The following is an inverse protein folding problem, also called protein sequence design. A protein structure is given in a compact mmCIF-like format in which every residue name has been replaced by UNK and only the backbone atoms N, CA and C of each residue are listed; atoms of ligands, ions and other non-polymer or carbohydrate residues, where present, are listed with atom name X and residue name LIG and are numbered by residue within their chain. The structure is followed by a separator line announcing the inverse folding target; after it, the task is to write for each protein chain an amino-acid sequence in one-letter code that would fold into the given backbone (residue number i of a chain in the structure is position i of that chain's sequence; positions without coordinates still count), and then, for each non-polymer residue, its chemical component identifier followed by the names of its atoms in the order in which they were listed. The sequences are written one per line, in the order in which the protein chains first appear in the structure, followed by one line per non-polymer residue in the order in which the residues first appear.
data_IF_672697732347
#
_entry.id   IF_672697732347
#
_cell.length_a   1.000
_cell.length_b   1.000
_cell.length_c   1.000
_cell.angle_alpha   90.00
_cell.angle_beta   90.00
_cell.angle_gamma   90.00
#
_symmetry.space_group_name_H-M   'P 1'
#
loop_
_entity.id
_entity.type
_entity.pdbx_description
1 polymer ?
#
# COMPACT_ATOMS: atom_id res chain seq x y z
N UNK A 1 2.29 18.90 54.64
CA UNK A 1 1.26 19.91 54.01
C UNK A 1 1.96 19.68 52.43
N UNK A 2 1.08 19.13 51.29
CA UNK A 2 0.92 18.32 50.47
C UNK A 2 1.76 18.61 49.29
N UNK A 3 2.65 18.16 48.69
CA UNK A 3 3.21 18.07 47.60
C UNK A 3 2.31 17.65 46.52
N UNK A 4 2.28 18.89 45.77
CA UNK A 4 1.09 18.49 44.22
C UNK A 4 2.19 17.90 43.24
N UNK A 5 2.39 16.84 42.78
CA UNK A 5 2.37 15.92 41.74
C UNK A 5 1.54 16.30 40.75
N UNK A 6 2.24 17.41 39.65
CA UNK A 6 1.98 17.69 38.27
C UNK A 6 1.97 16.11 37.51
N UNK A 7 0.94 15.60 37.26
CA UNK A 7 0.63 14.91 36.02
C UNK A 7 0.33 15.74 34.98
N UNK A 8 1.22 15.72 34.17
CA UNK A 8 1.29 15.88 32.69
C UNK A 8 0.64 14.53 31.93
N UNK A 9 -0.16 14.56 31.63
CA UNK A 9 -1.11 13.49 31.11
C UNK A 9 -0.63 14.49 29.31
N UNK A 10 0.55 14.40 28.69
CA UNK A 10 0.41 13.74 26.88
C UNK A 10 -0.22 12.95 26.93
N UNK A 11 -1.59 12.71 26.74
CA UNK A 11 -2.11 11.45 25.88
C UNK A 11 -1.90 11.96 24.46
N UNK A 12 -0.32 11.56 24.23
CA UNK A 12 -0.25 10.87 22.96
C UNK A 12 -0.10 10.04 22.46
N UNK A 13 -1.33 9.53 22.40
CA UNK A 13 -1.91 8.02 21.93
C UNK A 13 -1.99 7.88 20.31
N UNK A 14 -0.56 8.52 19.57
CA UNK A 14 0.06 7.85 18.46
C UNK A 14 -0.87 6.66 18.24
N UNK A 15 -2.47 6.68 17.75
CA UNK A 15 -3.00 5.72 17.26
C UNK A 15 -1.88 4.70 16.21
N UNK A 16 -1.48 3.75 16.50
CA UNK A 16 -0.91 3.07 15.39
C UNK A 16 -1.66 2.63 14.76
N UNK A 17 -2.12 2.35 13.83
CA UNK A 17 -3.32 2.16 12.36
C UNK A 17 -2.38 2.37 11.68
N UNK A 18 -2.01 0.90 10.87
CA UNK A 18 -1.47 0.84 9.56
C UNK A 18 -2.34 0.72 8.81
N UNK A 19 -1.77 0.76 7.74
CA UNK A 19 -2.68 0.62 5.97
C UNK A 19 -1.39 -0.55 5.14
N UNK A 20 -2.24 -0.63 4.19
CA UNK A 20 -1.64 -1.57 3.19
C UNK A 20 -1.19 -1.01 1.74
N UNK A 21 0.36 -1.62 1.57
CA UNK A 21 0.47 -1.24 0.10
C UNK A 21 1.29 -2.32 -0.38
N UNK A 22 0.35 -1.93 -1.97
CA UNK A 22 0.80 -3.26 -2.71
C UNK A 22 1.42 -2.40 -4.03
N UNK A 23 2.67 -2.89 -4.46
CA UNK A 23 3.50 -2.11 -5.86
C UNK A 23 3.12 -3.24 -6.78
N UNK A 24 2.87 -2.80 -8.19
CA UNK A 24 2.84 -3.84 -9.54
C UNK A 24 4.04 -2.36 -10.62
N UNK A 25 4.66 -3.17 -11.10
CA UNK A 25 4.95 -2.67 -12.08
C UNK A 25 4.38 -2.89 -13.51
N UNK A 26 4.40 -1.79 -14.10
CA UNK A 26 4.34 -2.34 -15.73
C UNK A 26 4.30 -1.44 -16.66
N UNK A 27 4.87 -1.32 -18.18
CA UNK A 27 5.06 -0.46 -18.96
C UNK A 27 4.13 -0.18 -20.27
N UNK A 28 4.77 1.09 -20.92
CA UNK A 28 3.68 1.59 -22.11
C UNK A 28 4.47 0.96 -23.09
N UNK A 29 4.16 0.74 -24.28
CA UNK A 29 4.38 0.32 -25.53
C UNK A 29 5.57 0.98 -26.15
N UNK A 30 6.73 0.53 -26.39
CA UNK A 30 7.78 1.19 -26.91
C UNK A 30 8.41 0.33 -28.06
N UNK A 31 8.99 0.85 -28.89
CA UNK A 31 9.99 0.57 -29.84
C UNK A 31 11.07 -0.06 -30.06
N UNK A 32 11.63 -1.04 -29.20
CA UNK A 32 12.50 -2.03 -28.93
C UNK A 32 11.98 -3.28 -29.34
N UNK A 33 13.03 -4.75 -29.83
CA UNK A 33 12.84 -5.80 -29.63
C UNK A 33 12.95 -6.19 -27.84
N UNK A 34 13.74 -5.93 -27.17
CA UNK A 34 12.99 -6.30 -25.57
C UNK A 34 14.21 -5.03 -24.64
N UNK A 35 13.32 -4.89 -23.61
CA UNK A 35 14.34 -4.16 -22.83
C UNK A 35 14.44 -4.74 -21.34
N UNK A 36 15.46 -5.51 -21.15
CA UNK A 36 15.30 -6.18 -19.67
C UNK A 36 16.17 -5.12 -18.70
N UNK A 37 15.43 -5.29 -17.39
CA UNK A 37 15.86 -4.29 -16.16
C UNK A 37 15.32 -5.30 -15.17
N UNK A 38 16.80 -4.88 -14.34
CA UNK A 38 16.97 -5.60 -12.99
C UNK A 38 16.24 -5.13 -12.04
N UNK A 39 15.01 -5.39 -11.08
CA UNK A 39 14.73 -4.59 -9.99
C UNK A 39 15.28 -5.63 -8.46
N UNK A 40 15.79 -4.94 -7.58
CA UNK A 40 16.52 -5.13 -6.72
C UNK A 40 16.29 -4.89 -5.56
N UNK A 41 15.19 -4.04 -5.36
CA UNK A 41 14.45 -3.18 -4.15
C UNK A 41 13.13 -2.41 -4.27
N UNK A 42 12.64 -2.15 -3.78
CA UNK A 42 11.74 -1.28 -3.55
C UNK A 42 11.40 -0.49 -2.11
N UNK A 43 11.51 0.72 -2.17
CA UNK A 43 11.73 1.92 -0.92
C UNK A 43 11.07 2.43 -0.80
N UNK A 44 10.31 3.26 0.48
CA UNK A 44 9.59 3.90 0.30
C UNK A 44 10.04 5.04 1.60
N UNK A 45 9.62 6.07 1.48
CA UNK A 45 9.90 7.99 2.54
C UNK A 45 8.79 8.53 2.67
N UNK A 46 8.44 8.32 4.11
CA UNK A 46 7.31 8.83 4.82
C UNK A 46 7.22 10.19 5.52
N UNK A 47 8.56 10.47 5.48
CA UNK A 47 9.18 11.50 6.38
C UNK A 47 9.62 12.59 5.21
N UNK A 48 9.18 14.01 4.98
CA UNK A 48 10.55 14.56 3.70
C UNK A 48 11.53 15.34 5.32
N UNK A 49 12.78 15.22 5.00
CA UNK A 49 13.64 15.98 5.41
C UNK A 49 14.39 16.27 4.54
N UNK A 50 15.66 17.30 5.40
CA UNK A 50 16.36 17.87 4.37
C UNK A 50 17.93 17.12 3.69
N UNK A 51 17.46 15.84 4.24
CA UNK A 51 18.23 15.04 3.98
C UNK A 51 18.30 13.85 3.18
N UNK A 52 18.44 13.89 1.50
CA UNK A 52 17.69 13.35 0.11
C UNK A 52 17.72 11.24 0.18
N UNK A 53 18.74 10.92 1.68
CA UNK A 53 18.79 9.19 1.64
C UNK A 53 18.74 9.02 3.04
N UNK A 54 18.11 9.79 3.88
CA UNK A 54 17.85 9.22 4.92
C UNK A 54 16.21 8.79 5.00
N UNK A 55 15.57 7.78 6.04
CA UNK A 55 14.45 7.21 5.92
C UNK A 55 13.55 6.75 5.33
N UNK A 56 14.48 6.18 4.26
CA UNK A 56 13.90 4.96 3.48
C UNK A 56 13.92 4.05 3.75
N UNK A 57 12.60 2.84 4.36
CA UNK A 57 12.34 1.63 4.44
C UNK A 57 12.40 0.59 3.28
N UNK A 58 12.78 -0.34 3.33
CA UNK A 58 12.55 -1.69 2.20
C UNK A 58 11.06 -2.09 2.10
N UNK A 59 10.24 -2.33 1.39
CA UNK A 59 8.89 -3.03 1.61
C UNK A 59 9.19 -4.71 1.17
N UNK A 60 10.62 -5.25 1.12
CA UNK A 60 10.81 -6.40 0.93
C UNK A 60 9.98 -7.16 -0.44
N UNK A 61 10.41 -6.67 -0.90
CA UNK A 61 9.72 -7.12 -2.52
C UNK A 61 10.02 -8.59 -2.49
N UNK A 62 8.67 -9.13 -3.22
CA UNK A 62 9.11 -10.82 -3.39
C UNK A 62 8.73 -11.36 -4.61
N UNK A 63 8.49 -10.45 -5.98
CA UNK A 63 9.46 -10.79 -7.03
C UNK A 63 10.73 -9.96 -7.19
N UNK A 64 11.93 -10.00 -7.20
CA UNK A 64 13.31 -9.18 -7.35
C UNK A 64 13.35 -10.19 -9.16
N UNK A 65 14.19 -9.61 -9.56
CA UNK A 65 14.60 -10.02 -10.93
C UNK A 65 14.85 -9.34 -12.12
N UNK A 66 15.29 -9.84 -13.42
CA UNK A 66 15.20 -9.62 -14.43
C UNK A 66 14.38 -9.87 -15.13
N UNK A 67 13.40 -8.27 -15.67
CA UNK A 67 11.69 -8.33 -16.15
C UNK A 67 12.24 -7.92 -17.64
N UNK A 68 11.72 -8.61 -18.79
CA UNK A 68 11.43 -7.63 -20.18
C UNK A 68 10.56 -6.27 -20.25
N UNK A 69 10.29 -5.57 -19.61
CA UNK A 69 9.72 -4.28 -19.66
C UNK A 69 8.25 -4.59 -20.99
N UNK A 70 8.95 -4.93 -22.06
CA UNK A 70 7.76 -4.91 -22.78
C UNK A 70 6.96 -6.03 -23.00
N UNK A 71 6.95 -7.28 -22.03
CA UNK A 71 5.71 -7.70 -21.73
C UNK A 71 5.10 -7.54 -20.40
N UNK A 72 5.37 -6.23 -19.74
CA UNK A 72 4.43 -5.81 -18.80
C UNK A 72 3.36 -4.62 -19.40
N UNK A 73 3.09 -4.71 -20.71
CA UNK A 73 2.38 -3.92 -21.58
C UNK A 73 1.06 -4.97 -21.44
N UNK A 74 -0.17 -3.86 -21.81
CA UNK A 74 -1.31 -3.89 -22.06
C UNK A 74 -2.20 -4.70 -21.08
N UNK A 75 -1.97 -4.28 -19.92
CA UNK A 75 -2.60 -5.11 -18.27
C UNK A 75 -1.88 -5.55 -17.95
N UNK A 76 -0.64 -6.22 -17.92
CA UNK A 76 0.45 -7.35 -17.51
C UNK A 76 1.42 -6.61 -16.69
N UNK A 77 1.40 -7.10 -15.42
CA UNK A 77 2.13 -6.02 -14.39
C UNK A 77 2.92 -7.53 -13.35
N UNK A 78 4.07 -7.01 -12.92
CA UNK A 78 4.74 -7.43 -11.80
C UNK A 78 3.80 -7.04 -10.75
N UNK A 79 3.32 -7.86 -9.63
CA UNK A 79 3.18 -7.75 -8.37
C UNK A 79 5.03 -7.80 -7.43
N UNK A 80 5.64 -6.38 -7.28
CA UNK A 80 6.82 -6.62 -6.52
C UNK A 80 6.46 -6.22 -5.16
N UNK A 81 5.47 -5.82 -4.24
CA UNK A 81 5.19 -5.84 -3.08
C UNK A 81 3.61 -6.27 -3.03
N UNK A 82 2.92 -7.12 -1.68
CA UNK A 82 1.70 -7.53 -1.41
C UNK A 82 2.06 -6.91 -0.29
N UNK A 83 0.64 -6.24 -0.40
CA UNK A 83 0.02 -6.35 1.16
C UNK A 83 0.64 -6.02 2.76
N UNK A 84 2.15 -5.11 1.96
CA UNK A 84 2.93 -4.92 3.11
C UNK A 84 2.60 -3.64 4.63
N UNK A 85 2.10 -3.80 5.36
CA UNK A 85 1.40 -3.33 6.24
C UNK A 85 2.49 -2.22 6.64
N UNK A 86 1.88 -0.99 6.70
CA UNK A 86 2.50 0.03 7.03
C UNK A 86 2.11 0.75 8.04
N UNK A 87 2.64 1.86 8.31
CA UNK A 87 2.20 2.67 9.51
C UNK A 87 1.20 4.02 8.98
N UNK A 88 -0.15 4.53 8.81
CA UNK A 88 -1.18 4.99 8.31
C UNK A 88 -0.53 6.59 8.11
N UNK A 89 -0.75 7.57 7.57
CA UNK A 89 -0.37 9.19 6.92
C UNK A 89 0.19 9.28 6.22
N UNK A 90 1.26 9.92 5.54
CA UNK A 90 1.78 10.84 4.45
C UNK A 90 2.87 10.05 4.08
N UNK A 91 2.81 9.56 3.11
CA UNK A 91 3.92 8.60 1.73
C UNK A 91 4.31 9.43 1.12
N UNK A 92 5.65 10.17 1.05
CA UNK A 92 6.00 10.82 0.03
C UNK A 92 7.01 10.55 -1.32
N UNK A 93 7.40 9.21 -0.98
CA UNK A 93 7.73 8.74 -1.95
C UNK A 93 8.12 7.54 -2.19
N UNK A 94 8.40 6.88 -3.46
CA UNK A 94 8.48 5.26 -3.72
C UNK A 94 10.27 5.54 -4.09
N UNK A 95 10.82 4.29 -4.03
CA UNK A 95 12.33 4.42 -4.74
C UNK A 95 12.04 2.50 -5.65
N UNK A 96 12.42 3.37 -6.63
CA UNK A 96 12.74 1.58 -7.08
C UNK A 96 14.22 1.14 -7.21
N UNK A 97 14.90 0.49 -7.12
CA UNK A 97 16.34 -0.01 -6.84
C UNK A 97 16.48 -1.01 -7.85
N UNK A 98 17.56 -0.33 -8.87
CA UNK A 98 17.57 -1.29 -10.30
C UNK A 98 19.16 -1.84 -9.56
N UNK A 99 19.37 -3.11 -10.25
CA UNK A 99 20.52 -3.85 -10.26
C UNK A 99 21.27 -3.50 -11.48
N UNK A 100 22.04 -4.01 -11.90
CA UNK A 100 23.57 -3.88 -13.01
C UNK A 100 22.97 -4.65 -14.25
N UNK A 101 22.52 -5.42 -14.46
CA UNK A 101 22.20 -6.09 -15.07
C UNK A 101 21.15 -6.10 -15.93
N UNK A 102 21.02 -4.91 -16.79
CA UNK A 102 19.79 -4.24 -17.85
C UNK A 102 20.58 -4.13 -19.23
N UNK A 103 19.92 -4.21 -20.23
CA UNK A 103 19.94 -4.31 -21.41
C UNK A 103 19.11 -4.19 -22.41
N UNK A 104 19.29 -4.06 -23.68
CA UNK A 104 18.34 -3.56 -24.48
C UNK A 104 19.17 -4.60 -26.03
N UNK A 105 17.67 -5.16 -26.21
CA UNK A 105 17.82 -5.57 -27.76
C UNK A 105 17.25 -4.63 -29.08
N UNK A 106 17.63 -4.14 -30.00
CA UNK A 106 17.65 -3.32 -31.32
C UNK A 106 17.76 -4.12 -32.29
N UNK A 107 17.53 -4.28 -32.84
CA UNK A 107 17.69 -4.85 -34.57
C UNK A 107 18.09 -6.40 -34.22
N UNK A 108 17.75 -7.31 -33.05
CA UNK A 108 18.03 -8.26 -32.78
C UNK A 108 19.34 -8.41 -32.47
N UNK A 109 20.51 -7.24 -31.82
CA UNK A 109 21.78 -7.08 -30.89
C UNK A 109 21.81 -6.68 -29.47
N UNK A 110 21.81 -7.56 -28.93
CA UNK A 110 21.77 -6.73 -27.92
C UNK A 110 23.02 -6.03 -26.95
N UNK A 111 22.73 -5.43 -26.16
CA UNK A 111 23.54 -3.98 -25.73
C UNK A 111 23.26 -3.82 -24.09
N UNK A 112 24.50 -3.77 -23.37
CA UNK A 112 23.85 -3.51 -21.64
C UNK A 112 24.03 -1.67 -21.80
N UNK A 113 23.13 -1.44 -21.02
CA UNK A 113 22.33 -0.49 -20.63
C UNK A 113 23.40 0.30 -18.99
N UNK A 114 23.91 1.63 -19.76
CA UNK A 114 24.56 2.39 -18.48
C UNK A 114 23.35 2.64 -18.00
N UNK A 115 23.73 2.33 -16.16
CA UNK A 115 22.79 3.05 -15.24
C UNK A 115 23.55 4.04 -14.42
N UNK A 116 23.79 5.31 -15.17
CA UNK A 116 24.58 6.43 -14.46
C UNK A 116 23.66 7.09 -13.01
N UNK A 117 22.35 7.09 -13.42
CA UNK A 117 21.66 7.77 -11.93
C UNK A 117 20.83 6.68 -11.27
N UNK A 118 20.97 5.51 -11.82
CA UNK A 118 20.12 4.45 -10.58
C UNK A 118 21.27 3.99 -9.80
N UNK A 119 22.60 3.97 -10.24
CA UNK A 119 23.79 3.07 -9.44
C UNK A 119 23.99 3.97 -7.87
N UNK A 120 23.71 5.01 -7.64
CA UNK A 120 24.19 6.07 -6.82
C UNK A 120 22.81 5.82 -5.64
N UNK A 121 21.53 6.26 -5.68
CA UNK A 121 20.20 6.07 -4.61
C UNK A 121 19.28 5.32 -5.32
N UNK A 122 18.99 4.68 -6.48
CA UNK A 122 17.73 4.73 -7.33
C UNK A 122 17.05 5.32 -7.53
N UNK A 123 15.94 5.15 -8.43
CA UNK A 123 15.09 6.07 -9.15
C UNK A 123 13.62 6.76 -7.98
N UNK A 124 13.71 7.64 -7.41
CA UNK A 124 12.48 8.35 -6.54
C UNK A 124 11.57 8.80 -7.40
N UNK A 125 10.26 8.42 -6.81
CA UNK A 125 8.89 8.69 -7.60
C UNK A 125 8.13 9.57 -6.69
N UNK A 126 7.96 10.76 -6.25
CA UNK A 126 6.87 11.49 -5.66
C UNK A 126 5.63 10.97 -5.74
N UNK A 127 5.22 10.78 -4.56
CA UNK A 127 3.41 10.16 -4.64
C UNK A 127 2.70 11.19 -4.10
N UNK A 128 3.15 11.61 -2.63
CA UNK A 128 2.46 12.77 -2.16
C UNK A 128 0.99 12.13 -1.78
N UNK A 129 1.18 11.08 -0.94
CA UNK A 129 -0.38 10.42 -0.86
C UNK A 129 -0.63 10.44 0.59
N UNK A 130 -1.65 10.35 1.05
CA UNK A 130 -2.03 10.13 2.61
C UNK A 130 -2.95 8.99 2.65
N UNK A 131 -2.05 8.04 3.48
CA UNK A 131 -2.74 6.68 4.00
C UNK A 131 -3.60 6.76 5.06
N UNK A 132 -4.79 6.42 4.63
CA UNK A 132 -5.44 6.50 6.04
C UNK A 132 -5.81 4.78 6.45
N UNK A 133 -5.94 4.76 7.81
CA UNK A 133 -6.13 3.89 8.45
C UNK A 133 -7.02 2.58 8.24
N UNK A 134 -6.27 1.13 8.09
CA UNK A 134 -6.71 0.49 7.57
C UNK A 134 -7.61 -0.05 6.54
N UNK A 135 -6.82 1.04 5.04
CA UNK A 135 -6.72 0.93 3.82
C UNK A 135 -5.81 0.39 2.58
N UNK A 136 -6.17 -0.34 2.12
CA UNK A 136 -5.19 -1.02 1.46
C UNK A 136 -5.17 -0.21 0.00
N UNK A 137 -4.59 0.20 -0.62
CA UNK A 137 -3.44 0.49 -1.57
C UNK A 137 -2.57 0.15 -2.52
N UNK A 138 -3.07 0.22 -3.89
CA UNK A 138 -1.97 -0.75 -4.57
C UNK A 138 -1.35 1.12 -5.43
N UNK A 139 -0.12 0.95 -5.32
CA UNK A 139 0.78 1.63 -6.50
C UNK A 139 0.93 1.08 -7.61
N UNK A 140 0.60 1.60 -9.07
CA UNK A 140 1.01 1.17 -10.46
C UNK A 140 2.19 1.98 -10.79
N UNK A 141 3.53 1.24 -10.94
CA UNK A 141 4.70 2.08 -11.20
C UNK A 141 4.65 1.48 -13.25
N UNK A 142 4.42 2.64 -13.55
CA UNK A 142 4.61 2.61 -15.09
C UNK A 142 5.78 3.48 -15.13
N UNK A 143 6.38 2.10 -16.18
CA UNK A 143 8.09 2.27 -16.31
C UNK A 143 8.43 3.22 -18.08
N UNK A 144 7.57 3.86 -18.80
CA UNK A 144 8.05 4.43 -20.25
C UNK A 144 9.28 3.96 -20.55
N UNK A 145 9.31 3.19 -21.02
CA UNK A 145 10.45 2.88 -21.89
C UNK A 145 10.95 3.49 -22.78
N UNK A 146 10.42 3.88 -23.67
CA UNK A 146 10.53 5.12 -24.88
C UNK A 146 10.92 6.19 -24.02
N UNK A 147 10.41 6.38 -23.11
CA UNK A 147 11.05 8.18 -22.65
C UNK A 147 12.79 7.26 -22.17
N UNK A 148 12.89 6.47 -21.16
CA UNK A 148 13.94 5.85 -20.07
C UNK A 148 14.89 5.03 -20.81
N UNK A 149 15.22 5.48 -22.40
CA UNK A 149 16.33 4.80 -23.30
C UNK A 149 16.62 5.69 -23.72
N UNK A 150 18.01 6.15 -23.33
CA UNK A 150 19.08 7.10 -24.43
C UNK A 150 20.12 6.94 -25.09
N UNK A 151 20.45 6.94 -26.30
CA UNK A 151 21.25 6.28 -26.70
C UNK A 151 22.15 7.63 -27.27
N UNK A 152 23.41 7.62 -26.47
CA UNK A 152 24.07 8.66 -26.00
C UNK A 152 25.08 8.43 -27.61
N UNK A 153 24.85 9.66 -28.70
CA UNK A 153 25.27 10.34 -29.91
C UNK A 153 26.73 8.89 -30.54
N UNK A 154 27.63 9.69 -31.45
CA UNK A 154 28.77 9.11 -31.43
C UNK A 154 29.41 8.37 -30.21
N UNK A 155 28.84 8.09 -29.20
CA UNK A 155 30.03 7.05 -28.35
C UNK A 155 28.97 5.66 -28.18
N UNK A 156 28.23 5.51 -28.90
CA UNK A 156 27.82 3.77 -29.05
C UNK A 156 27.35 3.86 -27.61
N UNK A 157 27.12 4.49 -26.33
CA UNK A 157 26.53 4.10 -24.99
C UNK A 157 24.90 3.87 -25.42
N UNK A 158 24.41 3.24 -24.55
CA UNK A 158 23.12 3.45 -24.20
C UNK A 158 22.78 4.07 -22.84
N UNK A 159 22.32 4.35 -22.74
CA UNK A 159 22.05 4.66 -20.85
C UNK A 159 20.52 4.36 -20.47
N UNK A 160 20.12 3.95 -19.33
CA UNK A 160 19.05 3.99 -18.93
C UNK A 160 19.03 5.26 -17.86
N UNK A 161 17.80 5.92 -18.32
CA UNK A 161 17.37 6.86 -17.45
C UNK A 161 15.75 6.21 -17.30
N UNK A 162 15.55 6.34 -16.21
CA UNK A 162 13.82 5.72 -15.87
C UNK A 162 13.18 6.81 -15.94
N UNK A 163 12.20 6.91 -16.57
CA UNK A 163 11.26 7.62 -16.12
C UNK A 163 9.99 7.37 -16.07
N UNK A 164 9.62 7.11 -14.41
CA UNK A 164 8.58 6.16 -13.82
C UNK A 164 7.15 7.15 -13.74
N UNK A 165 6.10 7.08 -13.98
CA UNK A 165 4.54 7.46 -13.16
C UNK A 165 4.22 6.57 -12.22
N UNK A 166 3.99 6.77 -10.84
CA UNK A 166 2.79 6.32 -10.68
C UNK A 166 1.57 6.76 -10.35
N UNK A 167 0.93 5.57 -10.55
CA UNK A 167 -1.00 6.14 -10.06
C UNK A 167 -1.22 5.30 -8.92
N UNK A 168 -2.30 5.57 -8.03
CA UNK A 168 -2.52 4.70 -6.92
C UNK A 168 -4.30 4.53 -7.05
N UNK A 169 -4.52 3.28 -6.85
CA UNK A 169 -6.01 2.87 -6.45
C UNK A 169 -5.75 2.31 -4.98
N UNK A 170 -6.71 3.55 -4.38
CA UNK A 170 -7.43 2.15 -2.75
C UNK A 170 -8.05 1.33 -3.91
N UNK A 171 -8.58 0.22 -3.21
CA UNK A 171 -8.50 -0.87 -3.35
C UNK A 171 -9.88 -1.23 -2.29
N UNK A 172 -9.53 -0.93 -0.80
CA UNK A 172 -10.48 -1.79 0.01
C UNK A 172 -11.38 -0.14 1.02
N UNK A 173 -12.36 -0.52 1.67
CA UNK A 173 -12.87 0.57 2.57
C UNK A 173 -13.15 -0.46 3.68
N UNK A 174 -13.28 -0.07 5.01
CA UNK A 174 -13.23 -0.27 5.90
C UNK A 174 -14.75 -0.16 7.10
N UNK A 175 -15.48 -0.68 7.58
CA UNK A 175 -16.43 -0.27 8.33
C UNK A 175 -15.74 -0.10 10.19
N UNK A 176 -16.27 1.07 10.90
CA UNK A 176 -15.70 1.17 12.06
C UNK A 176 -17.41 1.75 13.54
N UNK A 177 -16.83 1.20 14.78
CA UNK A 177 -18.15 1.43 15.45
C UNK A 177 -17.88 1.08 16.96
N UNK A 178 -19.18 1.40 17.52
CA UNK A 178 -18.91 0.73 19.06
C UNK A 178 -20.49 -0.24 19.55
N UNK A 179 -19.93 -1.27 20.24
CA UNK A 179 -20.61 -1.59 20.80
C UNK A 179 -20.78 -1.73 22.30
N UNK A 180 -22.42 -1.67 23.12
CA UNK A 180 -22.69 -1.89 24.37
C UNK A 180 -23.50 -3.38 24.52
N UNK A 181 -23.46 -3.62 25.78
CA UNK A 181 -22.38 -2.79 27.22
C UNK A 181 -21.23 -3.13 26.71
N UNK A 182 -20.14 -2.76 27.44
CA UNK A 182 -18.63 -2.86 27.08
C UNK A 182 -18.43 -3.96 28.30
N UNK A 183 -17.05 -4.86 27.97
CA UNK A 183 -16.84 -6.12 29.29
C UNK A 183 -17.13 -7.49 29.10
N UNK A 184 -17.65 -7.15 27.52
CA UNK A 184 -18.30 -8.66 27.03
C UNK A 184 -17.47 -8.45 26.29
N UNK A 185 -17.20 -9.92 25.33
CA UNK A 185 -16.42 -10.19 23.99
C UNK A 185 -17.43 -10.12 22.57
N UNK A 186 -17.40 -9.15 21.89
CA UNK A 186 -18.18 -8.89 20.93
C UNK A 186 -17.77 -9.51 19.54
N UNK A 187 -18.25 -10.29 18.38
CA UNK A 187 -17.55 -10.78 17.59
C UNK A 187 -18.19 -9.72 15.97
N UNK A 188 -17.94 -8.97 15.13
CA UNK A 188 -18.73 -8.15 14.49
C UNK A 188 -18.15 -9.32 13.02
N UNK A 189 -19.31 -9.51 12.20
CA UNK A 189 -19.06 -10.51 10.70
C UNK A 189 -19.69 -9.63 9.77
N UNK A 190 -18.93 -9.74 8.59
CA UNK A 190 -19.93 -9.53 7.20
C UNK A 190 -19.43 -10.94 6.33
N UNK A 191 -20.24 -10.87 5.69
CA UNK A 191 -20.29 -11.66 4.49
C UNK A 191 -19.42 -10.92 2.78
N UNK A 192 -18.64 -11.15 3.21
CA UNK A 192 -17.87 -10.69 1.39
C UNK A 192 -17.28 -11.86 0.43
N UNK A 193 -18.85 -12.18 -0.48
CA UNK A 193 -18.97 -13.50 -2.01
C UNK A 193 -19.34 -14.32 -1.03
N UNK A 194 -18.01 -15.45 -1.07
CA UNK A 194 -18.18 -16.33 0.16
C UNK A 194 -17.43 -16.87 1.15
N UNK A 195 -16.69 -15.64 1.59
CA UNK A 195 -15.85 -15.32 2.82
C UNK A 195 -16.65 -14.80 3.88
N UNK A 196 -15.77 -14.96 4.58
CA UNK A 196 -16.45 -14.29 6.17
C UNK A 196 -15.65 -13.48 6.82
N UNK A 197 -15.30 -12.21 6.71
CA UNK A 197 -14.67 -11.09 7.03
C UNK A 197 -15.45 -10.88 8.59
N UNK A 198 -14.38 -10.77 9.88
CA UNK A 198 -14.29 -11.05 11.45
C UNK A 198 -13.28 -9.90 11.68
N UNK A 199 -14.05 -9.35 12.82
CA UNK A 199 -13.30 -8.69 13.94
C UNK A 199 -13.60 -8.81 14.92
N UNK A 200 -12.95 -8.53 16.44
CA UNK A 200 -13.53 -8.60 17.51
C UNK A 200 -13.18 -6.84 18.37
N UNK A 201 -14.67 -6.53 19.64
CA UNK A 201 -14.65 -5.52 19.99
C UNK A 201 -13.48 -5.15 20.76
N UNK A 202 -12.80 -3.99 21.36
CA UNK A 202 -11.71 -4.22 22.15
C UNK A 202 -12.59 -3.86 23.65
N UNK A 203 -12.12 -3.29 24.60
CA UNK A 203 -12.00 -3.36 26.28
C UNK A 203 -13.51 -2.26 26.11
N UNK A 204 -13.30 -1.50 25.25
CA UNK A 204 -14.11 0.01 25.17
C UNK A 204 -15.37 -0.47 24.55
N UNK A 205 -15.67 -1.80 23.44
CA UNK A 205 -16.24 -1.97 22.87
C UNK A 205 -16.26 -1.50 21.21
N UNK A 206 -15.46 -0.62 20.72
CA UNK A 206 -15.07 -0.25 19.57
C UNK A 206 -14.22 -1.18 18.39
N UNK A 207 -15.16 -1.40 17.56
CA UNK A 207 -14.44 -2.28 16.61
C UNK A 207 -14.30 -1.84 14.75
N UNK A 208 -13.75 -2.21 13.92
CA UNK A 208 -12.56 -1.90 13.30
C UNK A 208 -12.95 -2.98 12.06
N UNK A 209 -13.94 -3.33 11.36
CA UNK A 209 -13.78 -4.39 10.21
C UNK A 209 -13.26 -3.64 8.57
N UNK A 210 -12.06 -4.41 8.28
CA UNK A 210 -11.17 -4.15 7.32
C UNK A 210 -11.27 -4.89 6.09
N UNK A 211 -10.50 -3.97 5.24
CA UNK A 211 -10.40 -4.88 3.79
C UNK A 211 -11.38 -4.80 3.06
N UNK A 212 -12.55 -4.27 2.92
CA UNK A 212 -14.06 -4.69 2.21
C UNK A 212 -13.51 -4.11 0.66
N UNK A 213 -14.35 -4.75 0.26
CA UNK A 213 -14.54 -3.73 -1.21
C UNK A 213 -15.49 -3.02 -1.27
N UNK A 214 -15.86 -2.21 -1.97
CA UNK A 214 -16.77 -1.21 -2.21
C UNK A 214 -17.79 -1.96 -2.61
N UNK A 215 -18.97 -1.89 -1.29
CA UNK A 215 -20.01 -2.07 -1.62
C UNK A 215 -21.72 -2.12 -0.58
N UNK A 216 -22.59 -2.51 -0.37
CA UNK A 216 -23.51 -2.50 1.53
C UNK A 216 -23.57 -4.20 1.29
N UNK A 217 -23.15 -3.62 2.76
CA UNK A 217 -22.93 -5.11 3.86
C UNK A 217 -24.13 -5.06 4.99
N UNK A 218 -24.50 -6.14 5.18
CA UNK A 218 -24.91 -6.52 6.32
C UNK A 218 -24.44 -6.87 7.28
N UNK A 219 -23.78 -6.10 8.83
CA UNK A 219 -23.42 -7.22 10.06
C UNK A 219 -24.12 -7.85 10.87
N UNK A 220 -23.71 -8.60 11.05
CA UNK A 220 -23.79 -9.65 12.50
C UNK A 220 -23.10 -9.25 13.01
N UNK A 221 -22.95 -8.86 14.88
CA UNK A 221 -22.94 -8.78 15.95
C UNK A 221 -23.13 -9.55 17.19
N UNK A 222 -22.44 -10.46 17.20
CA UNK A 222 -22.56 -11.71 18.30
C UNK A 222 -21.71 -11.52 19.52
N UNK A 223 -22.48 -11.64 20.44
CA UNK A 223 -21.85 -11.74 21.86
C UNK A 223 -21.37 -12.75 22.15
N UNK A 224 -20.52 -12.66 23.09
CA UNK A 224 -20.35 -14.00 23.84
C UNK A 224 -21.47 -14.67 24.44
N UNK A 225 -21.89 -15.91 23.86
CA UNK A 225 -22.65 -16.98 24.34
C UNK A 225 -23.06 -16.87 26.14
N UNK A 226 -22.18 -16.85 26.99
CA UNK A 226 -21.72 -16.51 28.27
C UNK A 226 -22.55 -15.04 28.91
N UNK A 227 -22.75 -14.31 28.26
CA UNK A 227 -23.25 -13.16 28.16
C UNK A 227 -24.74 -12.80 28.28
N UNK A 228 -25.35 -14.06 27.41
CA UNK A 228 -26.97 -14.12 27.70
C UNK A 228 -27.71 -13.53 26.71
N UNK A 229 -26.98 -12.52 25.85
CA UNK A 229 -27.30 -11.32 25.17
C UNK A 229 -27.59 -12.12 23.37
N UNK A 230 -28.57 -11.16 23.03
CA UNK A 230 -28.30 -11.96 21.48
C UNK A 230 -27.73 -11.29 20.31
N UNK A 231 -27.74 -12.15 19.26
CA UNK A 231 -27.40 -11.38 17.85
C UNK A 231 -27.70 -10.31 17.62
N UNK A 232 -27.42 -9.04 16.70
CA UNK A 232 -28.04 -8.26 16.55
C UNK A 232 -27.20 -8.25 15.30
N UNK A 233 -28.14 -7.82 13.98
CA UNK A 233 -27.87 -7.38 12.63
C UNK A 233 -28.12 -5.93 11.87
N UNK A 234 -27.19 -5.22 11.88
CA UNK A 234 -27.02 -3.93 11.21
C UNK A 234 -27.02 -4.07 9.44
N UNK A 235 -28.21 -4.21 8.63
CA UNK A 235 -28.52 -3.96 7.60
C UNK A 235 -27.80 -2.78 6.31
N UNK A 236 -27.46 -3.10 5.66
CA UNK A 236 -27.57 -1.55 4.69
C UNK A 236 -26.40 -0.83 4.80
N UNK A 237 -24.57 -1.19 5.22
CA UNK A 237 -24.21 -0.14 5.50
C UNK A 237 -22.84 -0.30 4.34
N UNK A 238 -23.34 0.91 3.85
CA UNK A 238 -22.33 0.90 2.82
C UNK A 238 -20.79 1.67 2.90
N UNK A 239 -20.39 0.56 2.39
CA UNK A 239 -18.26 1.04 2.43
C UNK A 239 -18.14 1.39 1.16
N UNK A 240 -17.32 2.74 0.98
CA UNK A 240 -16.91 3.14 -0.27
C UNK A 240 -15.22 3.34 0.09
N UNK A 241 -14.47 2.48 -1.39
CA UNK A 241 -13.05 2.85 -0.96
C UNK A 241 -12.84 3.64 -0.58
N UNK A 242 -11.51 3.22 -0.29
CA UNK A 242 -10.64 5.11 0.51
C UNK A 242 -11.05 5.04 1.49
N UNK A 243 -12.06 5.10 2.15
CA UNK A 243 -12.72 5.44 3.49
C UNK A 243 -13.17 4.43 4.57
N UNK A 244 -13.23 4.88 5.67
CA UNK A 244 -13.67 4.38 6.74
C UNK A 244 -15.07 4.60 7.33
N UNK A 245 -16.40 3.90 6.89
CA UNK A 245 -17.73 3.96 7.00
C UNK A 245 -17.63 4.12 8.88
N UNK A 246 -18.05 4.69 9.52
CA UNK A 246 -18.77 4.79 10.99
C UNK A 246 -20.07 4.80 11.17
N UNK A 247 -20.57 3.51 11.79
CA UNK A 247 -21.68 3.05 12.31
C UNK A 247 -22.35 3.88 13.66
N UNK A 248 -23.24 3.97 13.92
CA UNK A 248 -23.93 4.45 15.09
C UNK A 248 -23.58 3.47 16.26
N UNK A 249 -23.64 3.86 17.52
CA UNK A 249 -23.15 2.51 18.60
C UNK A 249 -24.28 1.76 18.91
N UNK A 250 -24.15 0.60 18.66
CA UNK A 250 -25.02 -0.60 18.92
C UNK A 250 -25.38 -0.87 19.85
N UNK A 251 -26.01 -0.91 21.29
CA UNK A 251 -26.48 -1.42 21.94
C UNK A 251 -27.29 -2.96 21.87
N UNK A 252 -26.98 -4.10 22.48
CA UNK A 252 -27.35 -5.13 22.35
C UNK A 252 -27.81 -5.44 23.92
N UNK A 253 -29.14 -6.15 24.07
CA UNK A 253 -30.00 -6.15 24.73
C UNK A 253 -30.13 -7.95 25.30
#
# INVERSE_FOLDING_TARGET
MLIAIGCDKDDNSSNNATSSISIKLMDDPADFDNVFVEVVDVMVKRIEDNDDENGWESLNPINTGVYDLLELTGGLNVLLVDDFQIPSGELNQIRLILGDDNTVVIDGETFSLNTPSAQQSGLKIKVNETLEANIGYTFLLDFMVDESIVIAGNSGNINLKPVIRASIEANTGAISGQVLPTGIQVEVTTEVGTEIVSTYTDEDGNFVLVGLDAGVYDLTITPEEASGLSPVIIEGVEVTVGNTTTIETVTIE
#
